data_IF_965826116667
#
_entry.id   IF_965826116667
#
_cell.length_a   1.000
_cell.length_b   1.000
_cell.length_c   1.000
_cell.angle_alpha   90.00
_cell.angle_beta   90.00
_cell.angle_gamma   90.00
#
_symmetry.space_group_name_H-M   'P 1'
#
loop_
_entity.id
_entity.type
_entity.pdbx_description
1 polymer ?
#
# COMPACT_ATOMS: atom_id res chain seq x y z
N UNK A 1 24.33 -41.49 11.61
CA UNK A 1 23.16 -42.17 12.88
C UNK A 1 22.29 -40.42 12.42
N UNK A 2 21.55 -40.05 11.79
CA UNK A 2 20.34 -40.97 10.92
C UNK A 2 19.62 -41.07 11.93
N UNK A 3 18.34 -40.98 12.21
CA UNK A 3 17.64 -40.82 11.00
C UNK A 3 16.28 -39.54 11.94
N UNK A 4 16.85 -38.49 12.77
CA UNK A 4 15.83 -38.84 13.90
C UNK A 4 16.09 -36.44 14.21
N UNK A 5 16.49 -35.58 13.47
CA UNK A 5 16.18 -35.33 12.46
C UNK A 5 14.94 -34.97 11.94
N UNK A 6 13.53 -34.52 12.70
CA UNK A 6 12.10 -35.18 12.80
C UNK A 6 11.49 -33.95 14.17
N UNK A 7 10.28 -33.59 13.95
CA UNK A 7 9.19 -32.51 13.34
C UNK A 7 8.13 -32.08 14.41
N UNK A 8 7.64 -31.02 14.12
CA UNK A 8 7.49 -29.84 13.73
C UNK A 8 6.20 -28.73 14.05
N UNK A 9 5.49 -28.67 14.49
CA UNK A 9 4.60 -28.14 14.45
C UNK A 9 3.38 -27.50 15.62
N UNK A 10 2.45 -26.84 16.19
CA UNK A 10 2.09 -25.35 15.63
C UNK A 10 0.85 -24.64 16.74
N UNK A 11 0.39 -23.14 16.58
CA UNK A 11 -1.26 -23.11 16.17
C UNK A 11 -1.64 -21.93 17.46
N UNK A 12 -2.46 -21.43 18.04
CA UNK A 12 -2.88 -20.20 18.88
C UNK A 12 -4.56 -19.73 19.07
N UNK A 13 -4.59 -18.85 20.00
CA UNK A 13 -5.88 -17.72 20.22
C UNK A 13 -7.48 -17.37 19.96
N UNK A 14 -7.62 -17.10 20.88
CA UNK A 14 -9.82 -16.32 21.11
C UNK A 14 -9.42 -15.06 22.40
N UNK A 15 -10.36 -14.78 22.74
CA UNK A 15 -10.98 -13.63 23.75
C UNK A 15 -11.75 -13.56 24.90
N UNK A 16 -12.51 -12.63 26.13
CA UNK A 16 -13.36 -12.76 26.75
C UNK A 16 -12.67 -11.90 28.80
N UNK A 17 -13.91 -11.53 29.45
CA UNK A 17 -13.23 -11.67 30.95
C UNK A 17 -14.24 -12.45 32.43
N UNK A 18 -13.78 -13.00 32.74
CA UNK A 18 -14.52 -14.27 33.76
C UNK A 18 -14.72 -13.34 35.25
N UNK A 19 -15.79 -13.94 35.11
CA UNK A 19 -15.51 -14.70 37.03
C UNK A 19 -15.35 -15.68 37.35
N UNK A 20 -14.11 -15.36 38.52
CA UNK A 20 -13.66 -16.57 38.58
C UNK A 20 -14.07 -17.93 39.24
N UNK A 21 -14.40 -18.78 38.20
CA UNK A 21 -14.57 -20.45 38.61
C UNK A 21 -14.54 -20.71 40.10
N UNK A 22 -14.85 -20.56 41.24
CA UNK A 22 -14.20 -21.17 42.85
C UNK A 22 -13.59 -22.41 42.64
N UNK A 23 -12.02 -22.01 42.62
CA UNK A 23 -11.56 -23.02 42.69
C UNK A 23 -11.50 -24.11 43.62
N UNK A 24 -12.35 -24.98 43.87
CA UNK A 24 -12.38 -25.85 45.30
C UNK A 24 -13.01 -27.06 45.12
N UNK A 25 -12.97 -27.80 45.74
CA UNK A 25 -12.55 -29.31 45.34
C UNK A 25 -13.84 -30.27 46.38
N UNK A 26 -14.76 -30.61 45.72
CA UNK A 26 -15.56 -31.30 47.04
C UNK A 26 -14.96 -32.75 47.07
N UNK A 27 -14.96 -33.30 48.44
CA UNK A 27 -14.44 -34.35 48.59
C UNK A 27 -15.61 -35.01 49.44
N UNK A 28 -15.53 -36.28 49.87
CA UNK A 28 -16.39 -37.03 51.00
C UNK A 28 -15.62 -38.36 51.50
N UNK A 29 -15.91 -38.76 52.36
CA UNK A 29 -15.19 -39.63 53.30
C UNK A 29 -16.23 -40.47 54.04
N UNK A 30 -15.98 -41.43 54.86
CA UNK A 30 -16.60 -42.19 55.95
C UNK A 30 -15.38 -42.24 56.98
N UNK A 31 -16.37 -41.99 58.39
CA UNK A 31 -15.50 -41.95 59.57
C UNK A 31 -16.51 -42.75 60.97
N UNK A 32 -15.16 -43.90 60.95
CA UNK A 32 -15.77 -44.74 61.71
C UNK A 32 -15.05 -44.98 63.18
N UNK A 33 -15.54 -45.51 64.08
CA UNK A 33 -14.62 -45.72 65.48
C UNK A 33 -14.12 -47.12 65.21
N UNK A 34 -12.59 -46.74 66.07
CA UNK A 34 -12.32 -47.94 66.40
C UNK A 34 -12.56 -49.63 66.39
N UNK A 35 -14.05 -49.79 66.90
CA UNK A 35 -14.68 -51.18 66.21
C UNK A 35 -15.45 -50.85 64.70
N UNK A 36 -15.40 -50.47 64.33
CA UNK A 36 -15.84 -50.00 62.67
C UNK A 36 -17.57 -49.75 62.74
N UNK A 37 -18.01 -48.93 63.75
CA UNK A 37 -19.00 -48.12 64.23
C UNK A 37 -18.98 -46.91 63.32
N UNK A 38 -19.99 -46.26 62.37
CA UNK A 38 -20.59 -45.25 61.52
C UNK A 38 -20.33 -44.38 63.02
N UNK A 39 -19.95 -43.14 62.91
CA UNK A 39 -19.50 -41.79 63.76
C UNK A 39 -20.90 -40.88 63.21
N UNK A 40 -21.06 -40.18 64.15
CA UNK A 40 -22.24 -38.98 63.86
C UNK A 40 -21.99 -37.52 64.77
N UNK A 41 -22.32 -36.61 64.57
CA UNK A 41 -22.39 -34.97 65.34
C UNK A 41 -21.18 -34.28 64.24
N UNK A 42 -20.61 -33.35 65.12
CA UNK A 42 -19.50 -32.76 64.46
C UNK A 42 -18.62 -32.71 64.92
N UNK A 43 -17.68 -33.15 63.96
CA UNK A 43 -15.99 -33.30 64.08
C UNK A 43 -15.08 -32.91 63.43
N UNK A 44 -13.90 -32.38 64.07
CA UNK A 44 -12.65 -31.50 63.64
C UNK A 44 -11.75 -31.82 62.15
N UNK A 45 -11.75 -31.45 60.94
CA UNK A 45 -10.56 -31.93 60.28
C UNK A 45 -9.94 -31.05 59.76
N UNK A 46 -8.35 -31.41 59.93
CA UNK A 46 -7.55 -30.77 59.10
C UNK A 46 -7.42 -31.82 57.39
N UNK A 47 -7.38 -30.84 56.70
CA UNK A 47 -7.05 -31.12 55.67
C UNK A 47 -5.69 -30.76 54.91
N UNK A 48 -4.79 -31.18 54.74
CA UNK A 48 -3.89 -31.00 54.11
C UNK A 48 -2.68 -31.44 52.63
N UNK A 49 -2.35 -30.88 51.92
CA UNK A 49 -1.89 -31.11 50.76
C UNK A 49 -0.58 -31.69 50.69
N UNK A 50 0.01 -32.32 50.16
CA UNK A 50 1.76 -33.04 50.29
C UNK A 50 2.34 -33.41 48.64
N UNK A 51 3.37 -33.60 48.97
CA UNK A 51 3.95 -33.41 47.85
C UNK A 51 4.48 -35.27 47.26
N UNK A 52 4.07 -35.87 48.56
CA UNK A 52 5.09 -37.14 48.76
C UNK A 52 3.69 -38.20 49.75
N UNK A 53 3.52 -39.36 49.36
CA UNK A 53 2.76 -40.35 50.33
C UNK A 53 3.01 -40.81 51.89
N UNK A 54 4.18 -40.32 52.05
CA UNK A 54 4.68 -40.66 53.17
C UNK A 54 5.64 -39.28 53.67
N UNK A 55 6.17 -38.30 54.55
CA UNK A 55 7.13 -37.08 54.79
C UNK A 55 6.34 -36.15 53.59
N UNK A 56 7.17 -36.13 53.04
CA UNK A 56 7.05 -34.51 52.18
C UNK A 56 7.10 -33.07 52.54
N UNK A 57 7.11 -32.20 51.29
CA UNK A 57 6.45 -30.94 51.99
C UNK A 57 4.90 -30.57 51.80
N UNK A 58 4.59 -29.46 52.99
CA UNK A 58 3.41 -29.52 53.03
C UNK A 58 3.23 -27.90 51.89
N UNK A 59 2.15 -28.36 50.89
CA UNK A 59 1.69 -27.71 50.11
C UNK A 59 0.66 -25.85 50.49
N UNK A 60 -0.10 -26.69 50.96
CA UNK A 60 -1.45 -26.26 51.46
C UNK A 60 -2.36 -26.91 52.57
N UNK A 61 -2.74 -25.84 53.60
CA UNK A 61 -3.78 -27.06 54.46
C UNK A 61 -4.70 -26.01 54.54
N UNK A 62 -6.07 -26.23 55.45
CA UNK A 62 -7.11 -25.85 55.67
C UNK A 62 -7.69 -26.43 57.16
N UNK A 63 -8.57 -26.26 57.89
CA UNK A 63 -9.52 -26.45 59.45
C UNK A 63 -10.99 -27.16 59.00
N UNK A 64 -11.56 -27.43 58.94
CA UNK A 64 -13.05 -26.97 59.03
C UNK A 64 -13.73 -28.18 60.25
N UNK A 65 -14.94 -27.39 60.26
CA UNK A 65 -16.28 -28.59 61.22
C UNK A 65 -17.14 -29.06 59.96
N UNK A 66 -17.06 -30.42 59.97
CA UNK A 66 -17.68 -31.33 59.20
C UNK A 66 -18.99 -32.31 60.16
N UNK A 67 -20.23 -31.57 59.68
CA UNK A 67 -21.28 -32.86 60.48
C UNK A 67 -21.13 -34.17 59.72
N UNK A 68 -21.00 -35.09 60.38
CA UNK A 68 -21.03 -36.56 60.06
C UNK A 68 -22.40 -37.27 60.58
N UNK A 69 -22.91 -37.97 59.82
CA UNK A 69 -23.82 -39.06 59.85
C UNK A 69 -24.37 -40.02 59.63
N UNK A 70 -24.55 -41.15 60.20
CA UNK A 70 -23.98 -42.43 59.54
C UNK A 70 -22.59 -42.64 59.14
N UNK A 71 -21.63 -41.82 59.74
CA UNK A 71 -20.24 -42.08 58.97
C UNK A 71 -20.05 -41.25 57.90
N UNK A 72 -20.54 -40.88 57.12
CA UNK A 72 -20.39 -40.05 55.89
C UNK A 72 -20.35 -38.76 56.71
N UNK A 73 -19.50 -37.62 55.67
CA UNK A 73 -19.18 -36.47 55.64
C UNK A 73 -19.26 -35.89 54.02
N UNK A 74 -19.27 -34.72 54.18
CA UNK A 74 -18.92 -34.04 52.85
C UNK A 74 -18.41 -32.96 53.18
N UNK A 75 -16.89 -32.22 52.59
CA UNK A 75 -16.68 -31.03 52.85
C UNK A 75 -16.33 -30.52 51.33
N UNK A 76 -15.81 -29.03 51.31
CA UNK A 76 -15.56 -28.20 50.25
C UNK A 76 -14.00 -27.84 50.44
N UNK A 77 -13.27 -28.42 49.82
CA UNK A 77 -11.79 -27.71 50.10
C UNK A 77 -11.36 -26.59 49.48
N UNK A 78 -10.73 -25.76 50.13
CA UNK A 78 -10.34 -24.35 49.50
C UNK A 78 -11.24 -23.30 50.06
N UNK A 79 -12.75 -23.50 50.61
CA UNK A 79 -13.36 -22.64 51.25
C UNK A 79 -13.03 -21.85 52.54
N UNK A 80 -11.84 -22.54 53.02
CA UNK A 80 -11.54 -21.71 54.58
C UNK A 80 -10.58 -21.37 54.00
N UNK A 81 -8.97 -21.65 53.14
CA UNK A 81 -7.90 -21.05 53.34
C UNK A 81 -7.89 -21.34 51.34
N UNK A 82 -8.12 -20.33 50.59
CA UNK A 82 -8.07 -20.25 49.11
C UNK A 82 -6.98 -21.47 48.48
N UNK A 83 -7.53 -22.34 47.86
CA UNK A 83 -6.77 -23.31 47.08
C UNK A 83 -6.22 -22.77 45.85
N UNK A 84 -4.77 -22.99 45.89
CA UNK A 84 -4.07 -22.23 44.78
C UNK A 84 -4.22 -23.21 43.67
N UNK A 85 -4.44 -22.67 42.18
CA UNK A 85 -4.46 -22.96 41.25
C UNK A 85 -3.42 -23.25 40.63
N UNK A 86 -2.13 -23.02 41.09
CA UNK A 86 -0.45 -23.05 40.65
C UNK A 86 -0.19 -24.54 41.15
N UNK A 87 -0.98 -25.09 41.94
CA UNK A 87 -0.63 -26.75 42.65
C UNK A 87 -0.91 -27.65 41.58
N UNK A 88 -1.94 -27.37 41.16
CA UNK A 88 -2.45 -28.58 39.98
C UNK A 88 -2.16 -28.61 38.74
N UNK A 89 -0.33 -28.51 38.49
CA UNK A 89 0.36 -27.84 37.23
C UNK A 89 0.73 -29.29 36.93
N UNK A 90 0.59 -30.33 37.30
CA UNK A 90 0.96 -32.06 36.65
C UNK A 90 1.89 -32.85 37.47
N UNK A 91 2.11 -31.91 38.92
CA UNK A 91 2.79 -32.61 40.15
C UNK A 91 1.76 -33.61 40.64
N UNK A 92 2.12 -34.80 41.07
CA UNK A 92 1.70 -35.74 42.01
C UNK A 92 1.08 -34.96 43.81
N UNK A 93 -0.16 -35.10 44.21
CA UNK A 93 -0.19 -34.37 45.03
C UNK A 93 -1.50 -35.42 46.32
N UNK A 94 -1.09 -35.45 47.52
CA UNK A 94 -1.84 -36.46 48.48
C UNK A 94 -2.19 -35.71 49.69
N UNK A 95 -3.91 -35.94 50.04
CA UNK A 95 -4.46 -35.27 50.95
C UNK A 95 -4.03 -36.36 51.92
N UNK A 96 -3.74 -35.65 53.00
CA UNK A 96 -3.76 -36.35 54.79
C UNK A 96 -4.95 -35.56 55.20
N UNK A 97 -5.56 -36.44 56.34
CA UNK A 97 -6.79 -35.74 57.07
C UNK A 97 -6.29 -36.42 58.53
N UNK A 98 -6.43 -35.25 59.16
CA UNK A 98 -6.18 -35.45 61.04
C UNK A 98 -7.89 -34.87 60.93
N UNK A 99 -8.52 -36.23 61.98
CA UNK A 99 -9.66 -35.79 62.13
C UNK A 99 -9.51 -35.94 64.59
N UNK A 100 -10.57 -35.04 64.88
CA UNK A 100 -10.19 -34.59 66.31
C UNK A 100 -8.68 -34.87 66.89
N UNK A 101 -7.61 -34.36 66.10
CA UNK A 101 -6.10 -35.16 66.48
C UNK A 101 -5.75 -36.32 65.93
N UNK A 102 -6.24 -37.21 65.59
CA UNK A 102 -5.85 -38.24 64.82
C UNK A 102 -5.76 -38.34 63.53
N UNK A 103 -4.63 -38.15 63.11
CA UNK A 103 -3.52 -38.21 61.40
C UNK A 103 -4.21 -39.91 61.23
N UNK A 104 -5.45 -39.85 60.23
CA UNK A 104 -5.70 -41.26 59.30
C UNK A 104 -4.25 -41.28 58.20
N UNK A 105 -4.03 -42.48 57.89
CA UNK A 105 -3.12 -43.19 57.24
C UNK A 105 -3.89 -44.62 56.59
N UNK A 106 -3.27 -45.02 55.20
CA UNK A 106 -2.20 -44.06 54.24
C UNK A 106 -2.80 -42.54 53.42
N UNK A 107 -1.90 -41.51 53.14
CA UNK A 107 -2.09 -40.91 51.67
C UNK A 107 -2.74 -41.15 51.17
N UNK A 108 -4.21 -40.33 50.80
CA UNK A 108 -4.79 -40.08 49.74
C UNK A 108 -4.43 -39.77 48.59
N UNK A 109 -4.31 -39.94 46.97
CA UNK A 109 -3.92 -39.97 46.25
C UNK A 109 -4.64 -38.92 45.70
N UNK A 110 -4.54 -37.36 45.14
CA UNK A 110 -5.63 -36.88 43.99
C UNK A 110 -5.68 -37.43 42.39
N UNK A 111 -6.25 -37.56 42.59
CA UNK A 111 -6.88 -38.24 41.38
C UNK A 111 -7.23 -37.00 40.22
N UNK A 112 -7.81 -37.28 39.00
CA UNK A 112 -8.44 -36.04 38.17
C UNK A 112 -9.06 -35.31 38.79
N UNK A 113 -9.88 -35.40 39.42
CA UNK A 113 -11.09 -34.62 39.79
C UNK A 113 -9.50 -32.98 40.51
N UNK A 114 -8.62 -33.45 41.07
CA UNK A 114 -7.41 -32.23 41.05
C UNK A 114 -7.16 -31.38 40.27
N UNK A 115 -6.80 -32.24 38.46
CA UNK A 115 -6.90 -31.61 37.88
C UNK A 115 -7.40 -31.29 36.68
N UNK A 116 -8.87 -30.72 37.33
CA UNK A 116 -9.79 -30.28 37.13
C UNK A 116 -10.06 -29.04 36.28
N UNK A 117 -9.53 -28.47 37.48
CA UNK A 117 -8.91 -26.88 37.34
C UNK A 117 -7.82 -26.47 35.75
N UNK A 118 -7.09 -27.10 35.47
CA UNK A 118 -6.23 -26.78 34.50
C UNK A 118 -7.56 -26.94 32.95
N UNK A 119 -8.64 -27.13 32.96
CA UNK A 119 -9.75 -26.47 32.35
C UNK A 119 -9.96 -25.06 32.04
N UNK A 120 -10.00 -24.10 32.94
CA UNK A 120 -10.07 -22.82 32.91
C UNK A 120 -8.56 -21.73 32.62
N UNK A 121 -7.58 -22.94 32.59
CA UNK A 121 -6.62 -22.77 31.30
C UNK A 121 -6.80 -22.46 30.05
N UNK A 122 -7.40 -23.49 29.38
CA UNK A 122 -7.88 -23.45 28.55
C UNK A 122 -8.69 -22.46 27.95
N UNK A 123 -9.66 -21.49 28.55
CA UNK A 123 -10.38 -20.28 28.32
C UNK A 123 -9.10 -19.47 28.49
N UNK A 124 -8.04 -19.63 28.64
CA UNK A 124 -7.00 -18.01 28.48
C UNK A 124 -6.61 -18.23 27.10
N UNK A 125 -6.99 -19.07 26.33
CA UNK A 125 -7.16 -19.09 24.88
C UNK A 125 -8.32 -18.16 24.35
N UNK A 126 -9.24 -18.62 25.19
CA UNK A 126 -10.22 -17.14 25.27
C UNK A 126 -10.14 -16.05 26.45
N UNK A 127 -8.99 -15.52 26.17
CA UNK A 127 -8.28 -14.20 26.54
C UNK A 127 -7.49 -13.85 25.96
N UNK A 128 -6.81 -13.97 24.86
CA UNK A 128 -5.75 -13.47 24.08
C UNK A 128 -4.34 -13.42 25.01
N UNK A 129 -4.38 -14.65 25.70
CA UNK A 129 -3.12 -14.99 26.44
C UNK A 129 -1.88 -14.12 27.00
N UNK A 130 -2.23 -13.65 27.73
CA UNK A 130 -1.53 -11.74 27.83
C UNK A 130 -0.49 -11.42 27.23
N UNK A 131 0.02 -12.41 26.44
CA UNK A 131 1.68 -12.04 25.49
C UNK A 131 1.18 -11.78 24.11
N UNK A 132 0.18 -11.68 23.47
CA UNK A 132 0.01 -11.58 21.65
C UNK A 132 -0.78 -10.77 21.28
N UNK A 133 -0.53 -9.41 20.54
CA UNK A 133 -1.11 -8.07 20.50
C UNK A 133 -2.58 -8.18 19.90
N UNK A 134 -2.83 -9.35 19.25
CA UNK A 134 -4.08 -9.12 18.19
C UNK A 134 -5.36 -9.75 18.23
N UNK A 135 -6.03 -8.89 18.08
CA UNK A 135 -7.40 -9.18 18.49
C UNK A 135 -8.49 -9.32 17.26
N UNK A 136 -9.50 -10.19 16.93
CA UNK A 136 -10.42 -10.77 16.30
C UNK A 136 -11.88 -10.56 16.22
N UNK A 137 -12.67 -10.31 15.68
CA UNK A 137 -14.04 -10.08 15.48
C UNK A 137 -14.83 -11.67 15.06
N UNK A 138 -13.81 -12.50 14.03
CA UNK A 138 -14.01 -13.85 13.75
C UNK A 138 -14.51 -13.30 11.90
N UNK A 139 -14.00 -11.91 11.47
CA UNK A 139 -14.30 -11.30 9.76
C UNK A 139 -13.03 -10.50 10.02
N UNK A 140 -11.92 -10.40 11.02
CA UNK A 140 -11.07 -9.39 10.82
C UNK A 140 -10.48 -9.34 11.77
N UNK A 141 -8.57 -8.40 11.64
CA UNK A 141 -7.34 -8.75 12.85
C UNK A 141 -7.02 -7.75 12.72
N UNK A 142 -6.95 -7.19 14.05
CA UNK A 142 -6.37 -5.80 14.41
C UNK A 142 -5.63 -5.77 15.78
N UNK A 143 -4.96 -4.54 15.42
CA UNK A 143 -4.34 -4.11 16.94
C UNK A 143 -5.44 -2.87 17.20
N UNK A 144 -6.04 -2.80 18.41
CA UNK A 144 -6.40 -2.22 19.65
C UNK A 144 -5.43 -0.76 19.48
N UNK A 145 -5.80 0.64 18.90
CA UNK A 145 -4.81 1.85 18.98
C UNK A 145 -3.45 1.66 18.20
N UNK A 146 -3.18 0.69 16.98
CA UNK A 146 -2.00 0.71 16.56
C UNK A 146 -2.03 0.29 14.92
N UNK A 147 -1.07 0.42 14.32
CA UNK A 147 -0.43 0.30 12.95
C UNK A 147 0.19 -1.20 12.60
N UNK A 148 -0.59 -2.30 11.89
CA UNK A 148 -0.21 -3.31 11.71
C UNK A 148 0.60 -4.04 10.54
N UNK A 149 1.57 -4.88 10.22
CA UNK A 149 2.55 -4.72 9.62
C UNK A 149 3.17 -6.50 9.93
N UNK A 150 4.02 -6.86 8.40
CA UNK A 150 3.97 -8.62 8.94
C UNK A 150 5.62 -8.58 8.97
N UNK A 151 6.40 -9.12 9.64
CA UNK A 151 7.84 -9.84 9.63
C UNK A 151 7.88 -9.93 11.03
N UNK A 152 9.06 -11.00 11.27
CA UNK A 152 9.87 -11.00 13.09
C UNK A 152 11.61 -11.33 12.33
N UNK A 153 12.15 -10.64 13.05
CA UNK A 153 11.83 -9.25 13.51
C UNK A 153 11.42 -7.98 12.73
N UNK A 154 11.55 -6.89 13.08
CA UNK A 154 11.02 -5.58 12.35
C UNK A 154 11.46 -5.30 11.04
N UNK A 155 12.42 -6.18 10.61
CA UNK A 155 12.94 -6.31 9.43
C UNK A 155 13.28 -7.36 8.21
N UNK A 156 12.04 -7.37 7.36
CA UNK A 156 11.91 -8.36 6.59
C UNK A 156 12.74 -7.76 5.02
N UNK A 157 13.12 -9.18 4.26
CA UNK A 157 13.84 -9.30 2.91
C UNK A 157 12.87 -8.28 1.91
N UNK A 158 11.90 -8.61 1.88
CA UNK A 158 10.52 -7.99 1.18
C UNK A 158 8.87 -8.14 2.22
N UNK A 159 8.81 -7.44 2.08
CA UNK A 159 7.51 -6.61 2.91
C UNK A 159 6.05 -7.14 2.67
N UNK A 160 5.53 -7.52 1.54
CA UNK A 160 4.32 -7.54 1.53
C UNK A 160 3.63 -8.33 0.25
N UNK A 161 2.52 -8.81 0.13
CA UNK A 161 2.17 -9.86 -1.04
C UNK A 161 0.96 -9.88 -1.13
N UNK A 162 -0.05 -9.51 -1.66
CA UNK A 162 -1.76 -9.11 -1.90
C UNK A 162 -2.30 -9.76 -3.65
N UNK A 163 -2.97 -11.08 -3.22
CA UNK A 163 -3.60 -11.28 -4.69
C UNK A 163 -5.00 -10.23 -4.85
N UNK A 164 -4.80 -8.83 -4.77
CA UNK A 164 -6.20 -8.40 -4.75
C UNK A 164 -5.87 -6.46 -4.93
N UNK A 165 -6.67 -6.01 -4.63
CA UNK A 165 -6.91 -4.28 -4.62
C UNK A 165 -6.41 -4.22 -3.28
N UNK A 166 -5.31 -3.17 -3.25
CA UNK A 166 -4.96 -2.18 -2.35
C UNK A 166 -6.21 -0.92 -2.19
N UNK A 167 -6.66 -0.25 -1.68
CA UNK A 167 -7.68 0.61 -1.85
C UNK A 167 -7.77 1.35 -0.35
N UNK A 168 -7.31 2.35 -0.58
CA UNK A 168 -8.23 3.61 0.27
C UNK A 168 -9.33 3.88 0.27
N UNK A 169 -10.16 4.06 0.82
CA UNK A 169 -11.68 4.60 1.09
C UNK A 169 -11.68 6.06 1.23
N UNK A 170 -10.61 6.48 1.95
CA UNK A 170 -10.91 7.65 2.34
C UNK A 170 -9.42 8.50 2.23
N UNK A 171 -8.74 8.51 1.51
CA UNK A 171 -7.30 8.92 1.60
C UNK A 171 -5.52 8.19 0.72
N UNK A 172 -4.75 8.76 0.89
CA UNK A 172 -3.49 8.38 0.06
C UNK A 172 -3.23 7.32 0.57
N UNK A 173 -2.85 6.56 -0.40
CA UNK A 173 -1.83 4.73 -0.02
C UNK A 173 -0.43 5.99 -0.40
N UNK A 174 0.40 5.75 0.86
CA UNK A 174 1.49 6.36 0.87
C UNK A 174 3.08 5.48 1.02
N UNK A 175 3.55 5.56 0.62
CA UNK A 175 5.21 4.59 0.27
C UNK A 175 6.30 5.59 0.46
N UNK A 176 6.77 5.35 1.26
CA UNK A 176 7.92 6.10 2.16
C UNK A 176 8.96 5.56 1.99
N UNK A 177 10.20 6.14 2.14
CA UNK A 177 11.68 5.60 2.12
C UNK A 177 12.35 4.78 1.20
N UNK A 178 11.37 4.83 -0.30
CA UNK A 178 11.69 4.18 -1.09
C UNK A 178 10.92 4.51 -2.78
N UNK A 179 10.93 3.85 -3.71
CA UNK A 179 10.54 3.92 -5.13
C UNK A 179 9.21 3.54 -5.05
N UNK A 180 8.02 3.98 -5.82
CA UNK A 180 6.97 3.85 -5.48
C UNK A 180 6.97 3.07 -7.16
N UNK A 181 5.68 2.28 -7.39
CA UNK A 181 5.20 1.66 -8.78
C UNK A 181 4.36 0.96 -8.81
N UNK A 182 3.47 1.37 -9.81
CA UNK A 182 2.04 1.18 -10.10
C UNK A 182 1.80 -0.22 -11.24
N UNK A 183 0.88 -1.04 -10.82
CA UNK A 183 0.06 -1.87 -11.83
C UNK A 183 -1.44 -1.97 -11.81
N UNK A 184 -1.76 -2.06 -12.94
CA UNK A 184 -3.18 -2.34 -13.13
C UNK A 184 -3.79 -3.29 -14.45
N UNK A 185 -5.08 -3.97 -14.42
CA UNK A 185 -5.52 -4.68 -14.80
C UNK A 185 -6.84 -4.69 -15.92
N UNK A 186 -7.28 -3.38 -15.96
CA UNK A 186 -8.55 -2.77 -16.49
C UNK A 186 -8.33 -1.67 -17.61
N UNK A 187 -9.52 -1.21 -17.80
CA UNK A 187 -9.48 -0.15 -19.48
C UNK A 187 -8.30 0.85 -19.59
N UNK A 188 -8.16 1.40 -18.28
CA UNK A 188 -6.94 2.75 -18.60
C UNK A 188 -5.69 2.03 -16.86
N UNK A 189 -4.42 1.68 -17.56
CA UNK A 189 -3.77 1.83 -16.54
C UNK A 189 -3.60 3.56 -16.65
N UNK A 190 -4.00 4.45 -15.51
CA UNK A 190 -3.80 5.73 -15.79
C UNK A 190 -2.49 6.01 -14.47
N UNK A 191 -1.12 5.61 -15.34
CA UNK A 191 0.05 6.04 -15.60
C UNK A 191 0.18 7.57 -16.78
N UNK A 192 -1.19 7.77 -17.51
CA UNK A 192 -1.17 7.45 -18.99
C UNK A 192 -1.22 5.91 -19.57
N UNK A 193 -1.87 5.52 -20.00
CA UNK A 193 -3.45 5.09 -20.39
C UNK A 193 -3.51 3.98 -21.36
N UNK A 194 -4.62 2.88 -21.15
CA UNK A 194 -4.05 1.29 -21.81
C UNK A 194 -4.26 1.15 -23.39
N UNK A 195 -3.27 2.37 -24.41
CA UNK A 195 -3.09 1.38 -25.42
C UNK A 195 -1.17 1.69 -26.12
N UNK A 196 -1.08 1.03 -26.67
CA UNK A 196 0.03 0.40 -26.27
C UNK A 196 1.93 1.29 -26.64
N UNK A 197 2.59 1.57 -25.88
CA UNK A 197 3.94 2.53 -26.62
C UNK A 197 4.97 3.33 -25.37
N UNK A 198 5.33 2.63 -24.26
CA UNK A 198 6.14 3.08 -23.40
C UNK A 198 6.16 4.41 -22.69
N UNK A 199 4.96 5.01 -22.72
CA UNK A 199 5.08 6.12 -22.04
C UNK A 199 5.53 6.23 -20.79
N UNK A 200 6.56 7.43 -20.39
CA UNK A 200 7.45 7.55 -19.10
C UNK A 200 6.93 9.30 -19.05
N UNK A 201 7.06 9.45 -17.76
CA UNK A 201 6.81 10.93 -16.78
C UNK A 201 8.31 10.73 -15.79
N UNK A 202 9.63 11.07 -16.14
CA UNK A 202 10.34 11.12 -14.58
C UNK A 202 11.49 12.47 -14.85
N UNK A 203 11.39 13.02 -13.38
CA UNK A 203 11.94 13.77 -12.85
C UNK A 203 13.37 12.66 -12.54
N UNK A 204 14.45 13.14 -13.39
CA UNK A 204 15.89 12.58 -13.48
C UNK A 204 16.67 12.99 -11.86
N UNK A 205 17.49 12.62 -11.39
CA UNK A 205 18.39 13.26 -10.14
C UNK A 205 18.73 14.61 -10.37
N UNK A 206 19.14 15.40 -11.43
CA UNK A 206 19.06 16.67 -11.78
C UNK A 206 18.21 17.47 -11.39
N UNK A 207 16.73 16.91 -11.29
CA UNK A 207 15.66 17.66 -11.99
C UNK A 207 15.08 18.22 -13.28
N UNK A 208 15.58 16.93 -14.23
CA UNK A 208 15.10 16.58 -15.52
C UNK A 208 13.76 16.20 -15.75
N UNK A 209 12.52 16.67 -16.41
CA UNK A 209 11.61 16.48 -16.58
C UNK A 209 11.72 15.15 -18.00
N UNK A 210 11.58 14.16 -17.98
CA UNK A 210 11.80 13.08 -19.23
C UNK A 210 10.49 13.08 -19.72
N UNK A 211 10.02 13.58 -20.49
CA UNK A 211 9.14 13.01 -21.31
C UNK A 211 9.19 11.74 -22.36
N UNK A 212 9.38 10.47 -22.71
CA UNK A 212 9.20 9.83 -23.79
C UNK A 212 8.70 8.79 -24.25
N UNK A 213 8.33 8.32 -25.05
CA UNK A 213 7.26 7.26 -25.63
C UNK A 213 8.14 6.03 -26.69
N UNK A 214 9.11 5.38 -26.00
CA UNK A 214 9.87 4.60 -26.53
C UNK A 214 11.05 4.65 -27.83
N UNK A 215 11.70 6.19 -27.49
CA UNK A 215 13.05 6.51 -28.26
C UNK A 215 12.48 7.68 -28.65
N UNK A 216 11.50 8.01 -28.62
CA UNK A 216 11.12 9.77 -29.43
C UNK A 216 9.22 9.47 -29.18
N UNK A 217 8.63 10.91 -29.27
CA UNK A 217 7.46 10.59 -29.00
C UNK A 217 6.84 10.70 -31.41
N UNK A 218 6.76 9.47 -31.41
CA UNK A 218 6.66 9.52 -32.85
C UNK A 218 5.36 10.02 -33.78
N UNK A 219 4.70 10.61 -32.63
CA UNK A 219 3.12 11.34 -33.30
C UNK A 219 3.35 12.51 -32.82
N UNK A 220 4.83 13.08 -32.45
CA UNK A 220 4.98 14.73 -31.40
C UNK A 220 4.44 14.57 -30.47
N UNK A 221 4.38 15.35 -29.56
CA UNK A 221 3.91 16.19 -28.30
C UNK A 221 3.15 17.20 -28.67
N UNK A 222 1.71 16.45 -28.54
CA UNK A 222 0.74 17.29 -28.58
C UNK A 222 0.35 18.41 -27.35
N UNK A 223 0.44 19.75 -27.01
CA UNK A 223 0.32 20.15 -25.88
C UNK A 223 -1.04 20.69 -26.08
N UNK A 224 -2.14 20.35 -24.99
CA UNK A 224 -2.89 21.31 -25.37
C UNK A 224 -3.19 22.50 -24.87
N UNK A 225 -3.02 23.70 -24.97
CA UNK A 225 -2.58 25.32 -24.52
C UNK A 225 -1.55 25.95 -24.40
N UNK A 226 -0.85 26.63 -24.18
CA UNK A 226 -0.10 27.21 -24.34
C UNK A 226 1.51 26.04 -23.72
N UNK A 227 2.60 26.54 -24.50
CA UNK A 227 3.96 25.65 -23.96
C UNK A 227 5.07 27.00 -23.59
N UNK A 228 4.99 27.35 -22.93
CA UNK A 228 5.93 28.32 -22.04
C UNK A 228 7.98 27.58 -21.90
N UNK A 229 8.60 28.68 -22.08
CA UNK A 229 9.84 28.24 -22.18
C UNK A 229 10.88 28.98 -21.76
N UNK A 230 11.60 29.14 -20.87
CA UNK A 230 12.93 29.34 -20.97
C UNK A 230 14.01 29.21 -20.93
N UNK A 231 14.52 29.48 -21.62
CA UNK A 231 15.78 29.55 -22.65
C UNK A 231 15.57 28.80 -23.75
N UNK A 232 16.29 27.89 -24.40
CA UNK A 232 16.24 27.90 -25.97
C UNK A 232 15.45 26.58 -26.83
N UNK A 233 14.85 27.08 -27.80
CA UNK A 233 13.82 26.38 -28.38
C UNK A 233 14.85 25.69 -29.66
N UNK A 234 15.19 24.59 -29.56
CA UNK A 234 15.64 24.11 -30.77
C UNK A 234 15.16 22.65 -31.39
N UNK A 235 15.11 22.65 -32.97
CA UNK A 235 15.25 21.57 -33.43
C UNK A 235 16.16 20.70 -33.16
N UNK A 236 16.25 19.44 -33.00
CA UNK A 236 17.92 18.58 -33.20
C UNK A 236 17.75 17.86 -34.97
N UNK A 237 18.70 18.16 -35.41
CA UNK A 237 19.31 17.36 -36.98
C UNK A 237 20.56 17.12 -37.30
N UNK A 238 20.04 15.62 -37.85
CA UNK A 238 21.18 14.88 -37.89
C UNK A 238 22.00 15.14 -39.33
N UNK A 239 22.65 15.49 -39.54
CA UNK A 239 23.98 15.75 -40.45
C UNK A 239 25.21 14.86 -41.50
N UNK A 240 25.03 14.80 -42.27
CA UNK A 240 26.64 13.65 -42.51
C UNK A 240 27.51 14.15 -42.22
N UNK A 241 27.98 15.04 -42.02
CA UNK A 241 29.54 15.17 -41.82
C UNK A 241 29.56 15.79 -40.77
N UNK A 242 28.95 16.28 -39.69
CA UNK A 242 28.84 17.10 -38.55
C UNK A 242 28.31 16.16 -37.54
N UNK A 243 27.52 15.31 -37.56
CA UNK A 243 26.76 14.59 -36.92
C UNK A 243 25.19 15.24 -36.28
N UNK A 244 25.09 15.53 -35.11
CA UNK A 244 23.93 16.40 -34.62
C UNK A 244 23.95 17.54 -34.46
N UNK A 245 23.48 18.53 -34.90
CA UNK A 245 23.04 19.85 -34.46
C UNK A 245 22.08 20.38 -34.12
N UNK A 246 21.52 21.54 -32.87
CA UNK A 246 20.41 21.73 -32.85
C UNK A 246 20.40 23.21 -33.56
N UNK A 247 19.19 23.83 -34.24
CA UNK A 247 18.81 24.13 -35.32
C UNK A 247 17.57 25.52 -34.64
N UNK A 248 17.63 26.85 -34.56
CA UNK A 248 16.52 27.53 -34.17
C UNK A 248 15.88 27.72 -35.13
N UNK A 249 13.97 27.69 -34.71
CA UNK A 249 13.79 28.48 -35.87
C UNK A 249 13.69 29.87 -35.46
N UNK A 250 13.05 30.71 -36.42
CA UNK A 250 13.17 32.61 -36.28
C UNK A 250 11.60 32.73 -35.47
N UNK A 251 11.50 33.38 -34.40
CA UNK A 251 10.69 34.01 -33.53
C UNK A 251 10.25 35.31 -33.93
N UNK A 252 9.10 35.43 -33.73
CA UNK A 252 8.44 36.56 -34.57
C UNK A 252 8.16 37.41 -33.19
N UNK A 253 7.86 38.83 -32.81
CA UNK A 253 7.28 39.24 -31.75
C UNK A 253 5.69 39.15 -31.30
N UNK A 254 5.08 38.73 -32.68
CA UNK A 254 3.72 37.94 -32.70
C UNK A 254 3.65 36.62 -32.89
N UNK A 255 2.45 36.04 -33.12
CA UNK A 255 2.28 34.87 -33.70
C UNK A 255 2.26 35.61 -35.67
N UNK A 256 2.73 34.84 -36.40
CA UNK A 256 3.04 34.83 -37.86
C UNK A 256 3.63 34.17 -38.12
N UNK A 257 2.81 33.28 -39.38
CA UNK A 257 2.87 32.40 -40.29
C UNK A 257 4.20 32.65 -41.58
N UNK A 258 4.50 31.87 -41.87
CA UNK A 258 5.33 32.47 -43.29
C UNK A 258 5.49 30.83 -44.21
N UNK A 259 5.19 31.56 -45.96
CA UNK A 259 5.52 30.42 -46.84
C UNK A 259 6.12 30.80 -47.98
N UNK A 260 6.71 30.24 -48.34
CA UNK A 260 7.95 31.15 -49.43
C UNK A 260 7.87 30.35 -50.58
N UNK A 261 8.82 30.20 -51.84
CA UNK A 261 8.75 29.88 -52.84
C UNK A 261 9.68 30.19 -54.20
N UNK A 262 9.42 30.07 -55.25
CA UNK A 262 10.20 30.64 -56.56
C UNK A 262 8.88 31.00 -57.58
N UNK A 263 9.32 32.00 -58.62
CA UNK A 263 8.27 32.10 -59.44
C UNK A 263 9.10 32.48 -60.85
N UNK A 264 8.57 32.65 -62.04
CA UNK A 264 8.97 33.32 -63.05
C UNK A 264 8.24 34.48 -63.65
N UNK A 265 8.95 35.58 -64.15
CA UNK A 265 7.88 36.68 -65.09
C UNK A 265 7.58 35.91 -66.72
N UNK A 266 6.52 36.22 -66.83
CA UNK A 266 6.45 35.83 -68.38
C UNK A 266 5.56 37.32 -68.66
N UNK A 267 6.52 37.98 -69.52
CA UNK A 267 6.06 39.22 -70.47
C UNK A 267 5.82 40.34 -69.10
N UNK A 268 6.57 40.01 -68.31
CA UNK A 268 6.75 41.42 -66.75
C UNK A 268 5.88 41.03 -66.04
N UNK A 269 5.03 39.99 -65.98
CA UNK A 269 3.97 39.37 -64.63
C UNK A 269 4.36 38.18 -64.16
N UNK A 270 4.41 37.54 -63.20
CA UNK A 270 4.30 36.26 -62.29
C UNK A 270 2.99 36.74 -61.08
N UNK A 271 1.88 35.79 -61.85
CA UNK A 271 0.98 35.87 -60.67
C UNK A 271 1.55 34.08 -59.55
N UNK A 272 1.75 34.78 -57.89
CA UNK A 272 1.48 33.62 -57.57
C UNK A 272 -0.09 33.37 -55.99
N UNK A 273 -0.44 32.71 -56.59
CA UNK A 273 -1.45 32.01 -55.62
C UNK A 273 -1.20 30.98 -54.37
N UNK A 274 -1.67 31.39 -53.34
CA UNK A 274 -1.16 30.74 -52.07
C UNK A 274 -2.25 29.14 -51.70
N UNK A 275 -1.94 28.72 -51.15
CA UNK A 275 -1.84 26.61 -50.92
C UNK A 275 -3.63 27.52 -50.17
N UNK A 276 -4.38 27.38 -50.70
CA UNK A 276 -5.83 27.62 -49.93
C UNK A 276 -6.00 26.80 -48.31
N UNK A 277 -4.99 25.89 -48.29
CA UNK A 277 -4.92 25.31 -46.82
C UNK A 277 -4.34 26.63 -45.97
N UNK A 278 -2.91 26.91 -46.17
CA UNK A 278 -1.81 27.85 -45.50
C UNK A 278 -3.16 29.34 -45.21
N UNK A 279 -4.07 29.50 -46.34
CA UNK A 279 -4.77 30.51 -46.23
C UNK A 279 -6.45 30.17 -44.78
N UNK A 280 -6.12 28.87 -44.89
CA UNK A 280 -7.31 28.43 -43.97
C UNK A 280 -6.34 28.88 -42.31
N UNK A 281 -5.40 29.19 -42.21
CA UNK A 281 -4.56 29.59 -41.00
C UNK A 281 -3.99 30.45 -40.49
N UNK A 282 -3.95 31.60 -41.62
CA UNK A 282 -3.98 32.98 -41.36
C UNK A 282 -5.21 34.07 -41.83
N UNK A 283 -5.02 35.19 -41.20
CA UNK A 283 -6.38 35.82 -41.59
C UNK A 283 -5.33 37.01 -42.04
N UNK A 284 -5.84 37.72 -43.49
CA UNK A 284 -5.66 38.61 -44.54
C UNK A 284 -6.81 39.51 -44.91
N UNK A 285 -6.78 40.59 -44.41
CA UNK A 285 -7.84 41.35 -44.33
C UNK A 285 -7.08 43.04 -44.70
N UNK A 286 -7.40 44.27 -44.62
CA UNK A 286 -8.14 45.47 -44.38
C UNK A 286 -6.83 46.05 -42.77
N UNK A 287 -7.12 45.06 -41.73
CA UNK A 287 -6.24 45.53 -41.13
C UNK A 287 -5.07 44.27 -40.69
N UNK A 288 -4.91 43.50 -41.17
CA UNK A 288 -4.40 42.26 -41.20
C UNK A 288 -3.62 42.28 -42.95
N UNK A 289 -2.80 42.92 -43.36
CA UNK A 289 -2.35 42.81 -45.11
C UNK A 289 -1.28 41.91 -45.30
N UNK A 290 -1.14 40.92 -45.68
CA UNK A 290 0.01 40.34 -46.50
C UNK A 290 0.94 40.90 -46.77
N UNK A 291 2.25 40.49 -46.14
CA UNK A 291 3.51 40.64 -46.25
C UNK A 291 3.78 40.16 -47.42
N UNK A 292 4.87 40.63 -48.63
CA UNK A 292 5.40 39.49 -49.15
C UNK A 292 6.81 40.59 -49.93
N UNK A 293 7.91 39.18 -49.50
CA UNK A 293 9.07 39.78 -50.17
C UNK A 293 9.59 39.10 -51.49
N UNK A 294 10.48 39.83 -52.19
CA UNK A 294 10.45 38.81 -53.32
C UNK A 294 11.98 39.74 -53.98
N UNK A 295 12.97 38.53 -54.46
CA UNK A 295 14.42 38.59 -54.46
C UNK A 295 14.13 37.60 -56.04
N UNK A 296 14.72 39.20 -56.95
CA UNK A 296 14.97 38.42 -58.43
C UNK A 296 16.60 37.75 -58.37
N UNK A 297 16.47 36.63 -59.40
CA UNK A 297 17.85 35.95 -59.72
C UNK A 297 18.57 36.91 -61.57
N UNK A 298 19.46 37.68 -60.80
CA UNK A 298 19.70 38.27 -62.23
C UNK A 298 19.40 39.83 -62.58
N UNK A 299 19.58 40.52 -63.39
CA UNK A 299 19.42 41.80 -64.02
C UNK A 299 17.59 41.85 -64.20
N UNK A 300 16.71 42.84 -63.58
CA UNK A 300 15.34 42.91 -63.62
C UNK A 300 15.14 44.69 -64.03
N UNK A 301 14.06 44.66 -63.79
CA UNK A 301 13.57 46.16 -64.16
C UNK A 301 13.33 46.56 -62.52
N UNK A 302 12.58 47.86 -62.42
CA UNK A 302 11.75 48.26 -61.69
C UNK A 302 10.36 47.40 -61.57
N UNK A 303 10.38 46.97 -60.33
CA UNK A 303 8.88 46.28 -59.87
C UNK A 303 8.15 46.17 -58.49
N UNK A 304 6.77 46.26 -58.51
CA UNK A 304 6.20 46.03 -57.63
C UNK A 304 5.27 44.72 -57.54
N UNK A 305 4.65 44.55 -56.09
CA UNK A 305 3.85 43.66 -55.65
C UNK A 305 2.63 44.23 -55.66
N UNK A 306 1.58 43.41 -56.33
CA UNK A 306 -0.19 43.79 -56.06
C UNK A 306 -0.30 42.59 -54.99
N UNK A 307 -1.01 42.74 -54.34
CA UNK A 307 -1.77 41.70 -53.52
C UNK A 307 -3.12 42.06 -53.45
N UNK A 308 -3.68 40.28 -52.51
CA UNK A 308 -5.22 40.42 -52.21
C UNK A 308 -5.42 39.34 -51.42
N UNK A 309 -6.48 38.43 -51.44
CA UNK A 309 -6.82 37.75 -50.09
C UNK A 309 -6.48 36.25 -50.14
N UNK A 310 -6.28 36.23 -51.29
CA UNK A 310 -5.62 34.57 -51.86
C UNK A 310 -4.10 34.26 -52.06
N UNK A 311 -3.73 35.52 -52.90
CA UNK A 311 -1.97 35.59 -53.36
C UNK A 311 -1.65 37.02 -53.58
N UNK A 312 -0.75 37.18 -54.73
CA UNK A 312 -0.07 38.23 -55.45
C UNK A 312 0.50 38.31 -56.34
N UNK A 313 0.61 39.30 -56.82
CA UNK A 313 1.23 39.62 -58.20
C UNK A 313 2.23 40.33 -58.53
N UNK A 314 3.56 39.63 -59.18
CA UNK A 314 5.00 40.39 -59.38
C UNK A 314 4.65 41.02 -60.69
N UNK A 315 4.95 42.23 -60.33
CA UNK A 315 4.86 42.91 -61.81
C UNK A 315 6.54 43.96 -62.26
N UNK A 316 7.05 43.31 -63.15
CA UNK A 316 7.83 44.08 -64.45
C UNK A 316 7.42 44.91 -65.36
N UNK A 317 7.37 46.20 -65.28
CA UNK A 317 6.50 46.98 -66.54
C UNK A 317 7.24 47.11 -67.88
N UNK A 318 8.52 46.53 -67.74
CA UNK A 318 9.62 46.26 -68.92
C UNK A 318 9.10 45.27 -69.24
N UNK A 319 8.19 44.19 -69.24
CA UNK A 319 7.93 43.31 -69.87
C UNK A 319 9.13 42.08 -69.10
N UNK A 320 10.20 42.13 -68.44
CA UNK A 320 11.08 41.00 -68.09
C UNK A 320 10.64 39.35 -67.72
N UNK A 321 11.10 38.60 -67.76
CA UNK A 321 10.81 37.33 -67.91
C UNK A 321 11.72 36.21 -66.77
N UNK A 322 12.14 37.32 -66.37
CA UNK A 322 13.57 36.96 -64.47
C UNK A 322 12.92 36.29 -63.88
N UNK A 323 13.37 35.30 -63.57
CA UNK A 323 13.25 34.25 -62.08
C UNK A 323 13.22 34.82 -60.73
N UNK A 324 12.89 34.59 -59.57
CA UNK A 324 12.56 34.89 -58.33
C UNK A 324 12.15 34.09 -57.52
N UNK A 325 12.73 34.07 -56.34
CA UNK A 325 12.10 33.67 -54.90
C UNK A 325 11.86 34.73 -53.99
N UNK A 326 10.47 34.52 -53.35
CA UNK A 326 9.39 34.76 -52.72
C UNK A 326 9.24 34.53 -51.77
N UNK A 327 8.93 34.89 -50.07
CA UNK A 327 8.17 34.42 -49.36
C UNK A 327 7.07 35.72 -48.66
N UNK A 328 6.29 35.45 -48.07
CA UNK A 328 5.00 35.54 -47.60
C UNK A 328 4.77 35.93 -46.33
N UNK A 329 4.34 36.65 -45.51
CA UNK A 329 3.76 36.30 -43.77
C UNK A 329 2.64 36.81 -43.91
N UNK A 330 1.76 36.75 -43.20
CA UNK A 330 0.28 36.86 -42.26
C UNK A 330 0.53 36.24 -40.95
N UNK A 331 -0.48 37.15 -40.29
CA UNK A 331 -0.82 36.48 -38.86
C UNK A 331 -1.27 35.50 -38.61
N UNK A 332 -1.09 34.44 -37.87
CA UNK A 332 -1.94 33.38 -37.36
C UNK A 332 -3.52 33.83 -37.21
N UNK A 333 -4.32 33.17 -37.59
CA UNK A 333 -5.85 32.95 -37.39
C UNK A 333 -6.17 32.81 -36.06
N UNK A 334 -6.95 33.82 -35.12
CA UNK A 334 -7.48 33.67 -33.75
C UNK A 334 -6.18 34.75 -33.25
N UNK A 335 -5.21 34.68 -33.33
CA UNK A 335 -4.01 35.64 -32.70
C UNK A 335 -3.54 36.94 -33.67
N UNK A 336 -4.71 37.28 -33.99
CA UNK A 336 -4.75 38.65 -34.99
C UNK A 336 -3.89 39.39 -33.70
N UNK A 337 -4.04 39.72 -32.47
CA UNK A 337 -4.82 40.62 -31.31
C UNK A 337 -3.56 40.16 -30.17
N UNK A 338 -2.92 39.25 -30.53
CA UNK A 338 -1.95 38.93 -29.19
C UNK A 338 -0.25 39.21 -29.93
#
# INVERSE_FOLDING_TARGET
>A
MTRFFLMLMALMLIIGTASAVPSTITIQGTLTSTSGSPLNGSHTVDFKLYDALTGGSLFWNETQSVNVTNGLYSAILGSVTPLPVSLFTGQNLWLENTVDGTTLTPRVAGTSVFYAFRAQIADSVVNGGSNLPLVTDGTNVWLPGGMFGVNRTTTPTTTLDVNGIISSSSGNLSLHDGRCGFANNGTDLMMGVTTPGLARALVDNNGTLILDYGGDFPNGVRIDGNLNVIGSKCRLVKTASYGERKLNANESAYAWFSTEGEGRLQNGRARIDLDPKWLETVTINDGNKLRAFVTFYGEHGEFYVERDLIGFTVVDPSGGNAEFSWKVEAKQKGYEHT
#
